data_IF_417371722972
#
_entry.id   IF_417371722972
#
_cell.length_a   1.000
_cell.length_b   1.000
_cell.length_c   1.000
_cell.angle_alpha   90.00
_cell.angle_beta   90.00
_cell.angle_gamma   90.00
#
_symmetry.space_group_name_H-M   'P 1'
#
loop_
_entity.id
_entity.type
_entity.pdbx_description
1 polymer ?
#
# COMPACT_ATOMS: atom_id res chain seq x y z
N UNK A 1 -16.89 -13.37 1.12
CA UNK A 1 -16.53 -11.45 1.58
C UNK A 1 -16.76 -10.90 0.43
N UNK A 2 -17.43 -10.08 0.03
CA UNK A 2 -17.10 -9.23 -1.08
C UNK A 2 -16.35 -7.92 -1.08
N UNK A 3 -15.23 -6.99 -1.84
CA UNK A 3 -14.19 -6.50 -1.11
C UNK A 3 -15.29 -4.96 -0.47
N UNK A 4 -16.64 -4.43 -1.31
CA UNK A 4 -17.06 -3.39 -0.60
C UNK A 4 -17.49 -3.70 0.61
N UNK A 5 -18.47 -4.81 1.21
CA UNK A 5 -18.63 -5.02 2.18
C UNK A 5 -17.51 -4.92 3.77
N UNK A 6 -15.94 -5.44 3.17
CA UNK A 6 -15.16 -5.37 3.87
C UNK A 6 -14.88 -3.46 3.92
N UNK A 7 -14.60 -2.91 2.75
CA UNK A 7 -14.17 -1.46 3.04
C UNK A 7 -15.11 -0.68 3.74
N UNK A 8 -16.29 -1.31 3.58
CA UNK A 8 -16.88 -0.76 4.94
C UNK A 8 -16.91 -1.05 6.34
N UNK A 9 -16.87 -1.94 6.54
CA UNK A 9 -16.41 -2.65 7.89
C UNK A 9 -14.75 -1.77 7.90
N UNK A 10 -14.20 -1.63 7.73
CA UNK A 10 -13.04 -1.44 8.04
C UNK A 10 -13.07 0.90 8.32
N UNK A 11 -13.79 1.08 7.11
CA UNK A 11 -13.79 2.59 7.06
C UNK A 11 -14.43 3.10 8.86
N UNK A 12 -15.25 2.12 9.05
CA UNK A 12 -16.07 2.56 10.39
C UNK A 12 -14.77 2.49 11.43
N UNK A 13 -13.91 1.76 11.76
CA UNK A 13 -12.64 1.86 12.59
C UNK A 13 -11.74 2.59 12.31
N UNK A 14 -10.89 2.92 10.74
CA UNK A 14 -9.96 3.34 10.43
C UNK A 14 -10.18 3.75 8.51
N UNK A 15 -10.47 4.96 8.03
CA UNK A 15 -10.62 5.23 7.11
C UNK A 15 -9.23 5.22 5.91
N UNK A 16 -8.60 5.52 7.14
CA UNK A 16 -7.42 5.39 5.68
C UNK A 16 -6.36 4.08 5.78
N UNK A 17 -6.67 3.14 6.66
CA UNK A 17 -6.93 1.83 6.51
C UNK A 17 -7.40 1.22 5.55
N UNK A 18 -9.39 1.53 5.27
CA UNK A 18 -9.87 1.12 4.49
C UNK A 18 -9.37 1.64 3.17
N UNK A 19 -8.92 3.27 2.96
CA UNK A 19 -8.45 3.50 1.60
C UNK A 19 -7.14 2.66 1.25
N UNK A 20 -6.53 1.95 1.90
CA UNK A 20 -5.03 1.80 1.71
C UNK A 20 -5.11 0.00 1.15
N UNK A 21 -6.53 -0.97 1.50
CA UNK A 21 -6.76 -1.98 1.45
C UNK A 21 -7.48 -2.40 0.34
N UNK A 22 -8.16 -1.37 0.03
CA UNK A 22 -8.82 -1.01 -0.83
C UNK A 22 -7.95 -0.67 -2.27
N UNK A 23 -6.81 0.56 -2.37
CA UNK A 23 -6.44 0.27 -3.25
C UNK A 23 -5.20 -0.35 -3.96
N UNK A 24 -5.09 -1.37 -2.50
CA UNK A 24 -4.08 -2.19 -2.94
C UNK A 24 -4.49 -3.67 -3.58
N UNK A 25 -5.99 -3.92 -2.96
CA UNK A 25 -6.48 -5.51 -3.48
C UNK A 25 -6.88 -4.88 -4.79
N UNK A 26 -7.34 -3.98 -5.68
CA UNK A 26 -7.43 -2.83 -6.46
C UNK A 26 -6.18 -3.71 -7.35
N UNK A 27 -5.05 -2.60 -7.17
CA UNK A 27 -3.68 -3.08 -7.51
C UNK A 27 -3.14 -4.56 -7.89
N UNK A 28 -3.47 -5.50 -6.85
CA UNK A 28 -3.00 -7.14 -7.07
C UNK A 28 -4.15 -7.70 -7.66
N UNK A 29 -5.34 -7.61 -7.87
CA UNK A 29 -6.11 -8.37 -8.47
C UNK A 29 -5.93 -8.26 -9.96
N UNK A 30 -5.45 -6.54 -10.34
CA UNK A 30 -5.57 -6.32 -12.03
C UNK A 30 -4.08 -7.29 -12.20
N UNK A 31 -4.54 -8.14 -13.17
CA UNK A 31 -3.94 -9.04 -13.94
C UNK A 31 -2.79 -8.52 -14.72
N UNK A 32 -3.04 -7.44 -15.19
CA UNK A 32 -2.06 -6.61 -16.10
C UNK A 32 -1.07 -5.85 -15.34
N UNK A 33 -1.86 -5.58 -13.91
CA UNK A 33 -0.76 -4.66 -12.89
C UNK A 33 0.89 -4.32 -13.51
N UNK A 34 1.36 -3.40 -13.51
CA UNK A 34 2.67 -2.99 -13.80
C UNK A 34 2.82 -3.76 -12.29
N UNK A 35 4.58 -3.30 -12.42
CA UNK A 35 5.72 -3.78 -11.35
C UNK A 35 5.64 -3.39 -10.22
N UNK A 36 5.14 -1.87 -10.36
CA UNK A 36 5.54 -0.98 -9.65
C UNK A 36 4.15 -0.61 -8.82
N UNK A 37 3.36 0.02 -8.02
CA UNK A 37 1.76 -0.16 -8.07
C UNK A 37 2.08 1.81 -8.85
N UNK A 38 1.20 2.60 -9.14
CA UNK A 38 0.75 4.00 -8.77
C UNK A 38 0.94 4.48 -7.66
N UNK A 39 1.26 5.97 -8.28
CA UNK A 39 1.52 6.93 -7.12
C UNK A 39 0.19 7.08 -5.88
N UNK A 40 -0.73 7.31 -6.49
CA UNK A 40 -2.03 7.32 -5.50
C UNK A 40 -2.35 6.13 -4.81
N UNK A 41 -1.98 4.79 -5.60
CA UNK A 41 -1.93 3.64 -4.29
C UNK A 41 -0.68 3.65 -3.34
N UNK A 42 0.84 4.29 -3.85
CA UNK A 42 1.53 4.28 -2.92
C UNK A 42 1.59 5.90 -1.73
N UNK A 43 0.43 6.35 -2.12
CA UNK A 43 0.13 7.97 -1.22
C UNK A 43 -0.98 7.21 -0.28
N UNK A 44 -1.68 6.15 -0.99
CA UNK A 44 -2.39 5.88 0.17
C UNK A 44 -2.81 5.07 1.34
N UNK A 45 -1.12 4.14 1.43
CA UNK A 45 -0.46 3.40 1.76
C UNK A 45 0.23 4.42 2.61
N UNK A 46 1.21 4.89 2.36
CA UNK A 46 2.01 5.93 3.34
C UNK A 46 1.00 6.89 4.15
N UNK A 47 -0.05 7.61 3.76
CA UNK A 47 -1.12 8.03 4.85
C UNK A 47 -1.79 7.62 5.51
N UNK A 48 -1.81 5.76 5.76
CA UNK A 48 -1.94 4.69 6.67
C UNK A 48 -0.96 4.56 7.47
N UNK A 49 0.10 4.37 7.19
CA UNK A 49 1.54 3.94 7.89
C UNK A 49 1.92 5.39 8.58
N UNK A 50 1.71 6.91 8.27
CA UNK A 50 2.25 7.60 8.66
C UNK A 50 1.10 7.60 9.59
N UNK A 51 -0.38 7.89 10.37
CA UNK A 51 -1.41 7.67 10.99
C UNK A 51 -0.84 6.62 11.67
N UNK A 52 -0.55 5.90 11.61
CA UNK A 52 -0.08 4.73 13.09
C UNK A 52 1.31 5.22 13.73
N UNK A 53 1.88 5.75 12.51
CA UNK A 53 3.30 6.08 13.57
C UNK A 53 3.61 7.67 12.52
N UNK A 54 3.72 7.90 13.43
CA UNK A 54 4.31 9.57 13.10
C UNK A 54 5.98 9.50 12.81
N UNK A 55 6.66 9.14 11.36
CA UNK A 55 7.55 9.50 11.20
C UNK A 55 7.78 11.40 10.48
N UNK A 56 8.98 11.64 11.68
CA UNK A 56 9.27 13.23 11.29
C UNK A 56 9.39 13.42 10.28
N UNK A 57 8.81 13.34 8.92
CA UNK A 57 9.21 13.70 7.39
C UNK A 57 10.85 13.51 7.15
N UNK A 58 11.99 13.79 7.99
CA UNK A 58 13.20 13.27 7.92
C UNK A 58 13.22 12.15 6.76
N UNK A 59 14.62 11.86 6.53
CA UNK A 59 15.08 10.16 6.33
C UNK A 59 14.70 9.15 7.17
N UNK A 60 14.09 8.21 6.34
CA UNK A 60 13.71 6.90 7.45
C UNK A 60 14.90 6.31 8.21
N UNK A 61 14.60 6.10 9.08
CA UNK A 61 16.11 5.43 10.22
C UNK A 61 15.23 3.52 10.20
N UNK A 62 15.89 2.63 10.55
CA UNK A 62 15.42 1.39 10.86
C UNK A 62 14.42 1.32 11.46
N UNK A 63 14.52 1.91 12.76
CA UNK A 63 13.14 2.26 13.42
C UNK A 63 11.69 2.42 12.70
N UNK A 64 12.07 3.14 12.63
CA UNK A 64 10.64 3.90 11.16
C UNK A 64 10.63 3.19 10.13
N UNK A 65 11.20 2.48 9.59
CA UNK A 65 11.15 1.04 8.59
C UNK A 65 10.54 0.47 9.26
N UNK A 66 10.73 -0.35 10.03
CA UNK A 66 10.28 -1.60 11.06
C UNK A 66 9.23 -1.57 11.68
N UNK A 67 8.61 -0.18 12.57
CA UNK A 67 7.23 0.17 12.37
C UNK A 67 6.74 0.47 11.15
N UNK A 68 6.76 0.69 9.85
CA UNK A 68 6.53 0.37 8.99
C UNK A 68 6.00 -0.13 8.53
N UNK A 69 6.91 -0.86 7.70
CA UNK A 69 6.10 -2.64 8.28
C UNK A 69 5.52 -3.56 8.37
N UNK A 70 5.40 -3.14 10.54
CA UNK A 70 4.35 -3.52 10.96
C UNK A 70 2.97 -2.80 10.85
N UNK A 71 2.92 -1.81 10.17
CA UNK A 71 1.76 -1.24 10.02
C UNK A 71 1.54 -1.72 8.66
N UNK A 72 2.25 -2.40 7.92
CA UNK A 72 1.70 -2.63 6.88
C UNK A 72 1.00 -4.15 6.64
N UNK A 73 1.43 -4.78 7.66
CA UNK A 73 0.94 -5.54 7.91
C UNK A 73 -0.47 -5.84 8.34
N UNK A 74 -1.40 -5.08 8.95
CA UNK A 74 -2.54 -4.42 9.09
C UNK A 74 -3.44 -4.45 7.38
N UNK A 75 -2.53 -4.01 6.78
CA UNK A 75 -3.10 -4.04 5.09
C UNK A 75 -3.17 -5.68 4.50
N UNK A 76 -1.93 -6.51 4.55
CA UNK A 76 -2.35 -7.38 4.29
C UNK A 76 -2.83 -8.26 4.84
N UNK A 77 -3.17 -8.23 6.35
CA UNK A 77 -4.55 -9.28 7.18
C UNK A 77 -5.64 -8.68 6.77
N UNK A 78 -6.06 -7.64 6.59
CA UNK A 78 -7.43 -7.14 6.09
C UNK A 78 -7.61 -8.00 4.82
N UNK A 79 -6.31 -7.73 3.81
CA UNK A 79 -6.81 -8.38 2.53
C UNK A 79 -6.26 -9.95 2.13
N UNK A 80 -6.17 -10.81 3.27
CA UNK A 80 -6.61 -12.07 3.67
C UNK A 80 -8.29 -12.64 3.04
N UNK A 81 -8.82 -11.88 3.37
CA UNK A 81 -10.22 -12.21 2.95
C UNK A 81 -10.26 -11.76 1.37
N UNK A 82 -9.76 -11.44 0.95
CA UNK A 82 -10.12 -11.19 -0.71
C UNK A 82 -8.80 -11.60 -1.89
N UNK A 83 -7.79 -11.86 -0.92
CA UNK A 83 -6.83 -12.48 -2.04
C UNK A 83 -6.14 -14.09 -1.92
N UNK A 84 -5.65 -14.46 -2.85
CA UNK A 84 -5.07 -15.84 -2.75
C UNK A 84 -3.66 -15.51 -2.26
N UNK A 85 -2.84 -17.31 -2.04
CA UNK A 85 -2.08 -17.43 -1.90
C UNK A 85 -0.40 -16.37 -2.28
N UNK A 86 -0.59 -16.41 -3.87
CA UNK A 86 0.19 -15.63 -4.63
C UNK A 86 0.17 -14.27 -4.60
N UNK A 87 -0.78 -13.76 -4.38
CA UNK A 87 -1.38 -12.31 -4.44
C UNK A 87 -0.87 -12.22 -3.18
N UNK A 88 -1.11 -12.93 -2.37
CA UNK A 88 -0.74 -11.78 -0.54
C UNK A 88 0.51 -11.93 -0.81
N UNK A 89 1.45 -12.59 -1.26
CA UNK A 89 2.78 -12.79 -1.03
C UNK A 89 3.32 -11.79 -2.24
N UNK A 90 3.06 -11.11 -3.41
CA UNK A 90 3.23 -10.31 -4.49
C UNK A 90 2.87 -8.93 -3.15
N UNK A 91 1.42 -8.68 -2.52
CA UNK A 91 0.83 -7.32 -1.69
C UNK A 91 2.20 -7.34 -1.21
N UNK A 92 2.76 -8.01 -0.06
CA UNK A 92 3.54 -8.06 1.19
C UNK A 92 5.07 -7.67 0.36
N UNK A 93 5.63 -8.40 -0.64
CA UNK A 93 6.48 -7.74 -1.67
C UNK A 93 6.55 -6.08 -1.31
N UNK A 94 5.51 -5.69 -2.19
CA UNK A 94 5.37 -4.83 -2.39
C UNK A 94 4.75 -3.45 -1.38
N UNK A 95 4.40 -4.01 -0.06
CA UNK A 95 4.13 -3.50 1.28
C UNK A 95 5.52 -2.83 1.89
N UNK A 96 6.38 -3.80 1.71
CA UNK A 96 7.48 -3.59 2.49
C UNK A 96 8.49 -2.77 1.66
N UNK A 97 8.20 -3.24 0.78
CA UNK A 97 9.19 -1.74 -0.72
C UNK A 97 8.69 -0.23 -0.01
N UNK A 98 7.22 -0.53 -0.33
CA UNK A 98 6.59 1.11 0.23
C UNK A 98 7.16 1.42 1.69
N UNK A 99 7.05 0.39 2.49
CA UNK A 99 7.64 0.51 3.72
C UNK A 99 8.89 1.33 3.91
N UNK A 100 10.15 0.83 3.13
CA UNK A 100 11.53 0.98 3.12
C UNK A 100 11.55 2.35 2.18
N UNK A 101 10.92 2.80 1.54
CA UNK A 101 10.80 3.80 0.31
C UNK A 101 9.76 4.54 0.20
N UNK A 102 9.33 5.30 1.13
CA UNK A 102 7.93 6.39 0.38
C UNK A 102 7.81 6.74 -0.96
N UNK A 103 8.59 6.63 -1.70
CA UNK A 103 8.33 6.58 -2.76
C UNK A 103 8.15 5.39 -4.09
N UNK A 104 7.93 4.86 -3.90
CA UNK A 104 8.07 3.17 -4.23
C UNK A 104 7.14 3.22 -4.62
N UNK A 105 6.95 3.86 -6.44
CA UNK A 105 5.46 3.92 -7.37
C UNK A 105 6.78 3.89 -8.68
N UNK A 106 5.64 4.13 -9.63
CA UNK A 106 5.74 3.80 -11.52
C UNK A 106 6.42 5.11 -11.73
N UNK A 107 7.13 5.59 -12.02
CA UNK A 107 7.94 6.67 -11.97
C UNK A 107 7.40 7.39 -13.23
N UNK A 108 6.43 8.44 -12.52
CA UNK A 108 6.32 9.15 -13.85
C UNK A 108 6.85 9.16 -15.21
N UNK A 109 6.46 8.42 -16.21
CA UNK A 109 7.34 9.00 -17.83
C UNK A 109 7.39 9.91 -17.83
N UNK A 110 8.85 10.75 -17.86
CA UNK A 110 8.96 11.86 -18.58
C UNK A 110 9.10 11.88 -19.60
N UNK A 111 8.15 11.65 -20.51
CA UNK A 111 8.17 11.98 -21.97
C UNK A 111 8.85 13.43 -22.23
N UNK A 112 9.96 13.21 -21.81
CA UNK A 112 10.95 14.91 -22.92
C UNK A 112 10.47 14.01 -24.25
N UNK A 113 9.91 15.17 -24.62
CA UNK A 113 9.82 15.42 -26.18
C UNK A 113 10.77 15.41 -26.92
N UNK A 114 11.62 14.57 -27.14
CA UNK A 114 12.67 14.12 -27.97
C UNK A 114 11.67 14.80 -29.68
N UNK A 115 11.96 15.92 -29.92
CA UNK A 115 12.32 16.18 -31.13
C UNK A 115 12.72 17.73 -31.27
#
# INVERSE_FOLDING_TARGET
>A
MNKDTLIAIITNQDPKLAQAVSKMVDYIQDRWAAPYPSKEQTEAVNDYLRSVHADKGGVLNEADIAHRKIASQKITINAIRLLDHDQLDRLQDVLNHIAEDREYYMPERRYGMGR
#
